data_IF_142316814040
#
_entry.id   IF_142316814040
#
_cell.length_a   1.000
_cell.length_b   1.000
_cell.length_c   1.000
_cell.angle_alpha   90.00
_cell.angle_beta   90.00
_cell.angle_gamma   90.00
#
_symmetry.space_group_name_H-M   'P 1'
#
loop_
_entity.id
_entity.type
_entity.pdbx_description
1 polymer ?
#
# COMPACT_ATOMS: atom_id res chain seq x y z
N UNK A 1 65.10 49.83 42.44
CA UNK A 1 65.27 51.25 40.97
C UNK A 1 64.24 51.58 40.62
N UNK A 2 64.24 52.85 39.94
CA UNK A 2 63.24 53.58 38.94
C UNK A 2 62.45 52.74 38.29
N UNK A 3 61.16 52.97 38.12
CA UNK A 3 60.15 53.09 37.11
C UNK A 3 60.23 54.64 36.28
N UNK A 4 60.09 53.95 35.12
CA UNK A 4 58.85 54.31 34.32
C UNK A 4 58.60 53.05 33.08
N UNK A 5 57.44 52.75 32.28
CA UNK A 5 56.45 53.27 32.28
C UNK A 5 56.49 54.09 30.85
N UNK A 6 55.56 54.06 29.64
CA UNK A 6 54.40 53.58 29.83
C UNK A 6 54.34 52.32 27.92
N UNK A 7 53.54 52.12 26.84
CA UNK A 7 52.22 52.37 26.65
C UNK A 7 51.72 50.58 26.08
N UNK A 8 49.82 50.98 26.01
CA UNK A 8 49.10 51.58 25.45
C UNK A 8 48.56 51.12 23.72
N UNK A 9 47.63 50.25 24.63
CA UNK A 9 46.56 49.79 22.80
C UNK A 9 45.30 49.21 23.27
N UNK A 10 44.49 49.58 22.71
CA UNK A 10 43.30 49.22 23.03
C UNK A 10 42.22 47.61 22.38
N UNK A 11 41.63 47.05 23.20
CA UNK A 11 40.34 47.11 23.25
C UNK A 11 39.49 47.10 21.98
N UNK A 12 39.08 46.03 21.18
CA UNK A 12 37.62 46.06 20.66
C UNK A 12 37.03 44.70 21.71
N UNK A 13 35.94 44.22 21.91
CA UNK A 13 34.78 43.48 22.32
C UNK A 13 33.92 42.71 21.76
N UNK A 14 33.76 41.46 21.53
CA UNK A 14 32.64 40.93 20.72
C UNK A 14 31.93 40.30 22.16
N UNK A 15 30.85 40.48 22.46
CA UNK A 15 30.17 39.28 23.43
C UNK A 15 29.46 38.44 22.57
N UNK A 16 29.73 37.07 22.92
CA UNK A 16 28.57 35.42 22.11
C UNK A 16 27.55 35.51 23.64
N UNK A 17 26.49 35.36 23.28
CA UNK A 17 25.48 34.64 24.46
C UNK A 17 25.91 33.35 24.39
N UNK A 18 25.67 32.78 25.30
CA UNK A 18 25.67 30.93 25.96
C UNK A 18 23.92 30.87 26.19
N UNK A 19 23.70 30.11 25.34
CA UNK A 19 22.09 29.28 25.33
C UNK A 19 22.50 28.29 25.35
N UNK A 20 22.27 27.47 26.82
CA UNK A 20 22.44 26.45 27.45
C UNK A 20 21.07 25.47 27.57
N UNK A 21 21.13 24.77 26.11
CA UNK A 21 19.40 24.12 26.03
C UNK A 21 20.18 22.46 26.01
N UNK A 22 19.55 21.89 27.10
CA UNK A 22 19.22 20.69 27.70
C UNK A 22 18.21 19.76 26.85
N UNK A 23 19.14 19.34 25.84
CA UNK A 23 18.88 18.29 24.95
C UNK A 23 18.75 16.85 25.68
N UNK A 24 17.45 16.12 26.25
CA UNK A 24 17.41 15.02 26.64
C UNK A 24 17.96 14.06 25.12
N UNK A 25 18.79 13.26 25.37
CA UNK A 25 19.37 12.36 24.11
C UNK A 25 18.31 10.96 24.32
N UNK A 26 16.98 11.12 23.28
CA UNK A 26 16.23 10.18 23.07
C UNK A 26 16.75 9.15 22.49
N UNK A 27 17.20 8.17 23.47
CA UNK A 27 18.11 6.93 21.99
C UNK A 27 17.01 6.14 21.71
N UNK A 28 16.62 6.34 20.00
CA UNK A 28 15.66 5.79 19.31
C UNK A 28 16.29 4.36 19.31
N UNK A 29 15.41 3.55 20.01
CA UNK A 29 15.86 1.87 19.78
C UNK A 29 15.65 1.46 18.02
N UNK A 30 15.85 1.19 17.53
CA UNK A 30 15.91 0.98 15.96
C UNK A 30 15.48 -0.34 16.48
N UNK A 31 14.14 -1.11 15.33
CA UNK A 31 14.08 -2.42 15.74
C UNK A 31 14.82 -3.08 15.00
N UNK A 32 15.36 -4.26 15.69
CA UNK A 32 16.11 -5.24 15.40
C UNK A 32 15.07 -6.04 14.31
N UNK A 33 14.27 -6.05 13.65
CA UNK A 33 14.34 -7.12 12.40
C UNK A 33 14.89 -6.97 11.32
N UNK A 34 15.45 -7.92 10.32
CA UNK A 34 16.15 -8.10 9.57
C UNK A 34 15.42 -7.63 8.31
N UNK A 35 14.89 -6.23 7.96
CA UNK A 35 14.42 -5.94 7.09
C UNK A 35 14.85 -5.74 5.99
N UNK A 36 14.74 -6.78 4.29
CA UNK A 36 15.35 -6.09 3.37
C UNK A 36 14.80 -4.95 2.73
N UNK A 37 15.75 -4.96 2.49
CA UNK A 37 16.37 -3.24 2.21
C UNK A 37 15.49 -2.51 1.42
N UNK A 38 13.99 -2.31 0.97
CA UNK A 38 13.59 -2.29 0.32
C UNK A 38 13.97 -0.80 -0.30
N UNK A 39 13.86 -1.28 -1.94
CA UNK A 39 14.52 -0.51 -3.01
C UNK A 39 14.03 1.44 -2.92
N UNK A 40 14.60 2.14 -3.28
CA UNK A 40 14.60 3.43 -2.92
C UNK A 40 13.40 3.38 -4.68
N UNK A 41 12.39 4.60 -4.24
CA UNK A 41 11.07 4.75 -5.22
C UNK A 41 12.05 4.82 -7.03
N UNK A 42 11.93 4.40 -7.53
CA UNK A 42 12.24 4.57 -8.87
C UNK A 42 13.21 4.06 -9.42
N UNK A 43 14.23 3.04 -9.08
CA UNK A 43 14.70 1.65 -9.75
C UNK A 43 13.74 1.29 -10.61
N UNK A 44 12.77 1.27 -10.65
CA UNK A 44 12.22 0.18 -12.14
C UNK A 44 11.93 0.73 -12.97
N UNK A 45 12.25 2.24 -12.85
CA UNK A 45 12.44 2.91 -14.07
C UNK A 45 14.33 2.83 -14.84
N UNK A 46 14.68 2.46 -14.09
CA UNK A 46 16.49 1.51 -15.20
C UNK A 46 15.71 0.50 -15.41
N UNK A 47 15.51 -0.23 -15.06
CA UNK A 47 14.67 -1.26 -15.99
C UNK A 47 14.00 -0.93 -17.40
N UNK A 48 13.84 0.37 -17.51
CA UNK A 48 12.71 0.44 -18.72
C UNK A 48 13.65 1.15 -19.62
N UNK A 49 14.35 0.84 -20.73
CA UNK A 49 14.58 1.02 -22.40
C UNK A 49 13.89 2.13 -23.44
N UNK A 50 14.60 2.80 -23.33
CA UNK A 50 13.12 3.83 -24.67
C UNK A 50 13.65 3.52 -25.40
N UNK A 51 12.82 4.03 -26.66
CA UNK A 51 12.55 3.64 -28.18
C UNK A 51 14.45 4.30 -28.11
N UNK A 52 14.93 4.00 -29.88
CA UNK A 52 16.32 4.79 -30.27
C UNK A 52 15.66 6.11 -30.99
N UNK A 53 16.76 6.71 -30.36
CA UNK A 53 16.27 8.41 -30.64
C UNK A 53 15.49 9.25 -29.80
N UNK A 54 14.72 8.37 -28.37
CA UNK A 54 13.77 9.23 -27.77
C UNK A 54 14.69 9.56 -26.75
N UNK A 55 13.87 11.22 -26.69
CA UNK A 55 14.34 12.15 -25.92
C UNK A 55 14.01 12.02 -24.30
N UNK A 56 14.24 11.88 -23.12
CA UNK A 56 13.99 12.06 -22.02
C UNK A 56 13.70 13.28 -21.49
N UNK A 57 12.82 13.77 -20.65
CA UNK A 57 12.63 14.88 -20.45
C UNK A 57 12.47 15.27 -18.79
N UNK A 58 12.74 16.42 -18.44
CA UNK A 58 12.97 16.84 -17.25
C UNK A 58 11.72 16.66 -16.08
N UNK A 59 10.39 16.50 -16.54
CA UNK A 59 9.19 15.94 -15.89
C UNK A 59 7.98 15.79 -16.89
N UNK A 60 6.73 16.56 -16.77
CA UNK A 60 5.94 16.34 -17.30
C UNK A 60 5.88 17.65 -18.11
N UNK A 61 5.55 17.53 -19.21
CA UNK A 61 5.62 18.71 -20.15
C UNK A 61 4.14 20.13 -19.99
N UNK A 62 4.28 20.99 -20.26
CA UNK A 62 3.15 21.78 -20.29
C UNK A 62 2.08 21.04 -21.30
N UNK A 63 0.80 21.04 -21.22
CA UNK A 63 -0.44 20.76 -22.32
C UNK A 63 -0.40 19.58 -22.49
N UNK A 64 0.05 18.39 -21.59
CA UNK A 64 -0.22 17.30 -21.61
C UNK A 64 -1.67 16.87 -22.26
N UNK A 65 -1.92 16.08 -23.08
CA UNK A 65 -3.71 15.25 -23.34
C UNK A 65 -4.72 15.01 -22.09
N UNK A 66 -5.24 15.26 -21.36
CA UNK A 66 -6.43 14.31 -20.39
C UNK A 66 -6.18 13.05 -20.22
N UNK A 67 -5.74 12.24 -21.74
CA UNK A 67 -5.60 10.86 -21.26
C UNK A 67 -4.20 10.13 -20.80
N UNK A 68 -3.62 11.56 -20.95
CA UNK A 68 -1.91 11.06 -20.00
C UNK A 68 -1.51 11.52 -18.61
N UNK A 69 -2.68 12.28 -18.11
CA UNK A 69 -2.79 12.87 -16.81
C UNK A 69 -3.03 12.03 -15.58
N UNK A 70 -2.39 11.10 -15.02
CA UNK A 70 -1.84 9.91 -14.35
C UNK A 70 -1.74 8.79 -15.04
N UNK A 71 -1.29 7.67 -14.46
CA UNK A 71 -1.18 6.08 -14.96
C UNK A 71 -2.47 5.95 -15.78
N UNK A 72 -2.28 5.10 -16.62
CA UNK A 72 -3.34 4.14 -17.38
C UNK A 72 -4.02 3.19 -16.48
N UNK A 73 -3.49 2.76 -15.78
CA UNK A 73 -3.56 1.80 -14.75
C UNK A 73 -3.49 2.57 -13.43
N UNK A 74 -4.03 2.04 -12.61
CA UNK A 74 -3.38 2.70 -10.86
C UNK A 74 -4.00 1.68 -9.62
N UNK A 75 -2.81 1.00 -9.08
CA UNK A 75 -3.61 -0.15 -8.05
C UNK A 75 -3.95 0.84 -7.11
N UNK A 76 -5.75 0.11 -6.82
CA UNK A 76 -6.18 1.17 -5.95
C UNK A 76 -5.91 0.80 -4.10
N UNK A 77 -4.24 1.01 -3.50
CA UNK A 77 -4.30 0.82 -2.36
C UNK A 77 -3.49 1.76 -1.80
N UNK A 78 -3.53 1.84 -0.05
CA UNK A 78 -2.79 2.68 0.05
C UNK A 78 -1.04 2.94 0.32
N UNK A 79 -0.55 2.03 -0.45
CA UNK A 79 0.86 1.85 -0.02
C UNK A 79 1.18 1.58 -1.57
N UNK A 80 0.76 2.37 -2.87
CA UNK A 80 1.69 2.02 -4.14
C UNK A 80 2.69 3.67 -3.83
N UNK A 81 3.73 3.04 -4.29
CA UNK A 81 5.04 4.09 -4.83
C UNK A 81 4.56 3.79 -6.54
N UNK A 82 4.82 5.17 -6.36
CA UNK A 82 4.46 5.57 -7.88
C UNK A 82 5.65 5.93 -7.97
N UNK A 83 6.03 6.35 -9.59
CA UNK A 83 7.64 7.00 -9.91
C UNK A 83 7.27 7.19 -11.26
N UNK A 84 6.87 8.88 -11.71
CA UNK A 84 6.70 8.66 -13.15
C UNK A 84 8.41 9.20 -14.24
N UNK A 85 8.16 8.86 -15.71
CA UNK A 85 9.02 9.56 -16.10
C UNK A 85 8.30 10.03 -17.63
N UNK A 86 8.79 11.24 -18.25
CA UNK A 86 8.48 11.46 -19.01
C UNK A 86 9.48 11.13 -20.98
N UNK A 87 9.06 10.73 -22.14
CA UNK A 87 9.82 11.18 -23.18
C UNK A 87 9.35 10.98 -24.13
N UNK A 88 9.59 12.30 -25.26
CA UNK A 88 9.27 12.18 -26.84
C UNK A 88 9.82 11.75 -27.73
N UNK A 89 9.40 10.61 -28.19
CA UNK A 89 9.59 9.71 -29.90
C UNK A 89 9.56 9.99 -30.77
N UNK A 90 9.97 9.97 -32.11
CA UNK A 90 9.89 10.17 -32.98
C UNK A 90 9.19 8.96 -33.92
N UNK A 91 8.40 8.10 -33.41
CA UNK A 91 7.41 7.15 -33.92
C UNK A 91 6.39 7.24 -33.47
N UNK A 92 5.30 6.87 -33.99
CA UNK A 92 3.71 7.20 -33.66
C UNK A 92 3.78 6.60 -32.75
N UNK A 93 2.82 6.69 -31.99
CA UNK A 93 1.91 5.87 -30.42
C UNK A 93 1.96 4.75 -30.89
N UNK A 94 1.23 4.15 -31.75
CA UNK A 94 0.83 2.64 -32.04
C UNK A 94 2.62 1.75 -32.58
N UNK A 95 3.35 2.49 -33.23
CA UNK A 95 4.61 1.79 -33.40
C UNK A 95 5.48 1.72 -31.96
N UNK A 96 4.90 2.71 -31.12
CA UNK A 96 5.68 2.86 -29.60
C UNK A 96 5.27 1.85 -28.97
N UNK A 97 3.84 1.14 -28.87
CA UNK A 97 3.18 0.18 -28.49
C UNK A 97 3.95 -0.79 -28.99
N UNK A 98 3.94 -1.24 -30.43
CA UNK A 98 4.73 -2.14 -30.80
C UNK A 98 6.45 -2.36 -30.65
N UNK A 99 6.51 -1.55 -30.43
CA UNK A 99 8.49 -1.38 -30.30
C UNK A 99 8.34 -1.80 -28.23
N UNK A 100 7.55 -1.39 -27.45
CA UNK A 100 7.74 -1.98 -26.23
C UNK A 100 7.11 -3.11 -26.43
N UNK A 101 6.03 -4.33 -26.61
CA UNK A 101 5.94 -5.03 -26.78
C UNK A 101 6.93 -6.33 -27.85
N UNK A 102 7.98 -5.41 -28.31
CA UNK A 102 8.76 -6.35 -28.98
C UNK A 102 10.52 -6.33 -28.47
N UNK A 103 10.44 -5.29 -27.20
CA UNK A 103 11.49 -4.87 -26.09
C UNK A 103 11.10 -4.51 -24.85
N UNK A 104 10.32 -6.05 -23.74
CA UNK A 104 10.00 -5.69 -22.57
C UNK A 104 11.03 -5.63 -22.01
N UNK A 105 10.82 -4.10 -20.54
CA UNK A 105 11.38 -4.20 -19.58
C UNK A 105 12.44 -5.89 -18.98
N UNK A 106 13.31 -5.36 -18.80
CA UNK A 106 14.56 -6.53 -18.41
C UNK A 106 13.69 -7.40 -17.21
N UNK A 107 14.14 -8.53 -17.72
CA UNK A 107 12.73 -9.66 -16.45
C UNK A 107 11.16 -9.39 -16.18
N UNK A 108 10.93 -8.97 -16.78
CA UNK A 108 9.51 -8.40 -17.00
C UNK A 108 8.87 -9.47 -17.95
N UNK A 109 7.25 -9.26 -18.01
CA UNK A 109 6.36 -10.28 -18.76
C UNK A 109 5.06 -9.27 -18.93
N UNK A 110 4.33 -8.95 -19.99
CA UNK A 110 3.19 -8.55 -20.48
C UNK A 110 1.83 -8.40 -19.76
N UNK A 111 1.54 -7.83 -19.02
CA UNK A 111 0.48 -8.51 -18.42
C UNK A 111 -0.76 -7.53 -18.42
N UNK A 112 -1.14 -6.40 -19.35
CA UNK A 112 -2.19 -6.11 -19.67
C UNK A 112 -1.99 -4.77 -20.42
N UNK A 113 -2.78 -4.88 -21.86
CA UNK A 113 -2.51 -3.66 -23.06
C UNK A 113 -3.92 -2.83 -22.91
N UNK A 114 -3.91 -1.69 -22.97
CA UNK A 114 -4.66 -1.29 -22.98
C UNK A 114 -4.92 0.28 -23.85
N UNK A 115 -6.20 0.91 -24.37
CA UNK A 115 -6.63 1.70 -25.66
C UNK A 115 -7.19 2.59 -24.82
N UNK A 116 -6.91 3.96 -24.55
CA UNK A 116 -7.67 4.99 -23.77
C UNK A 116 -8.36 5.49 -24.79
N UNK A 117 -9.61 6.08 -24.76
CA UNK A 117 -10.73 6.44 -25.81
C UNK A 117 -10.84 8.25 -24.96
N UNK A 118 -10.21 9.00 -25.79
CA UNK A 118 -10.58 10.61 -25.33
C UNK A 118 -10.71 11.68 -26.27
N UNK A 119 -9.94 12.76 -25.89
CA UNK A 119 -9.62 13.86 -26.87
C UNK A 119 -8.18 13.51 -27.18
N UNK A 120 -7.89 12.77 -27.40
CA UNK A 120 -6.61 11.61 -27.92
C UNK A 120 -5.85 10.37 -27.71
N UNK A 121 -6.35 9.78 -28.36
CA UNK A 121 -6.06 7.94 -27.96
C UNK A 121 -4.70 8.28 -27.45
N UNK A 122 -5.02 7.21 -26.26
CA UNK A 122 -3.05 6.88 -25.38
C UNK A 122 -3.48 5.17 -25.79
N UNK A 123 -2.41 4.50 -26.39
CA UNK A 123 -2.34 3.47 -26.13
C UNK A 123 -1.04 3.18 -25.03
N UNK A 124 -1.23 1.87 -24.27
CA UNK A 124 -0.39 1.46 -23.19
C UNK A 124 -0.34 -0.07 -22.82
N UNK A 125 0.95 -0.13 -22.57
CA UNK A 125 1.60 -1.85 -21.96
C UNK A 125 1.58 -1.85 -20.24
N UNK A 126 1.05 -2.95 -20.25
CA UNK A 126 1.65 -3.01 -18.22
C UNK A 126 2.26 -4.35 -18.26
N UNK A 127 3.80 -4.41 -18.00
CA UNK A 127 4.53 -4.96 -17.78
C UNK A 127 4.92 -5.76 -16.55
N UNK A 128 4.31 -6.89 -15.94
CA UNK A 128 4.53 -7.16 -14.37
C UNK A 128 6.01 -7.91 -13.79
N UNK A 129 6.61 -7.46 -13.43
CA UNK A 129 8.24 -7.95 -12.87
C UNK A 129 8.29 -8.84 -11.71
N UNK A 130 9.07 -9.74 -11.54
CA UNK A 130 9.15 -10.77 -10.55
C UNK A 130 9.07 -10.02 -9.30
N UNK A 131 7.84 -10.86 -8.30
CA UNK A 131 7.85 -11.05 -6.92
C UNK A 131 9.46 -10.42 -6.34
N UNK A 132 9.79 -9.23 -5.17
CA UNK A 132 10.54 -9.27 -4.63
C UNK A 132 9.68 -8.95 -2.82
N UNK A 133 10.26 -10.03 -1.69
CA UNK A 133 9.34 -10.32 -0.89
C UNK A 133 8.59 -8.90 0.05
N UNK A 134 9.19 -7.42 -0.30
CA UNK A 134 9.20 -6.28 0.30
C UNK A 134 7.57 -5.99 -0.44
N UNK A 135 7.15 -6.50 -1.44
CA UNK A 135 6.42 -6.13 -2.54
C UNK A 135 5.21 -6.92 -3.12
N UNK A 136 4.28 -6.34 -2.88
CA UNK A 136 2.76 -6.70 -3.10
C UNK A 136 2.85 -6.94 -4.69
N UNK A 137 3.22 -5.95 -5.72
CA UNK A 137 2.87 -5.80 -6.80
C UNK A 137 4.11 -5.11 -7.28
N UNK A 138 5.09 -5.35 -8.34
CA UNK A 138 6.03 -4.09 -9.61
C UNK A 138 5.56 -4.51 -10.59
N UNK A 139 5.30 -3.05 -10.87
CA UNK A 139 4.89 -3.19 -12.85
C UNK A 139 5.40 -1.70 -13.20
N UNK A 140 5.41 -1.72 -14.50
CA UNK A 140 6.15 -0.68 -15.11
C UNK A 140 4.86 -0.39 -16.52
N UNK A 141 3.41 0.10 -15.96
CA UNK A 141 2.55 0.22 -17.37
C UNK A 141 3.78 1.62 -17.95
N UNK A 142 2.77 1.60 -19.06
CA UNK A 142 3.44 2.42 -20.16
C UNK A 142 2.70 3.38 -21.17
N UNK A 143 2.28 4.60 -21.42
CA UNK A 143 1.29 5.05 -22.48
C UNK A 143 1.80 6.16 -22.98
N UNK A 144 1.20 6.14 -24.47
CA UNK A 144 1.90 6.90 -25.41
C UNK A 144 0.47 7.37 -26.39
N UNK A 145 0.95 9.11 -26.42
CA UNK A 145 -0.30 9.85 -27.35
C UNK A 145 0.62 10.42 -28.35
N UNK A 146 -0.09 10.81 -29.32
CA UNK A 146 0.27 11.99 -30.52
C UNK A 146 0.92 12.97 -29.74
N UNK A 147 1.98 13.56 -30.42
CA UNK A 147 2.57 14.74 -29.37
C UNK A 147 3.70 15.05 -30.38
N UNK A 148 3.72 16.17 -31.04
CA UNK A 148 4.23 17.58 -31.78
C UNK A 148 5.19 16.53 -33.29
N UNK A 149 4.25 15.98 -34.37
CA UNK A 149 4.66 14.58 -35.19
C UNK A 149 5.24 13.74 -34.66
N UNK A 150 5.48 13.20 -33.23
CA UNK A 150 5.63 11.98 -33.04
C UNK A 150 4.94 11.26 -32.25
N UNK A 151 5.23 10.73 -30.61
CA UNK A 151 4.55 10.14 -29.90
C UNK A 151 5.28 11.19 -28.12
N UNK A 152 4.32 11.33 -27.61
CA UNK A 152 4.54 11.69 -26.18
C UNK A 152 4.23 10.43 -25.12
N UNK A 153 5.43 9.57 -24.40
CA UNK A 153 5.67 8.75 -23.91
C UNK A 153 5.79 8.83 -22.50
N UNK A 154 4.78 8.58 -21.71
CA UNK A 154 4.89 8.31 -20.34
C UNK A 154 5.23 6.53 -19.35
N UNK A 155 5.65 6.70 -18.72
CA UNK A 155 6.54 5.36 -17.89
C UNK A 155 6.53 5.87 -16.54
N UNK A 156 5.59 4.95 -15.86
CA UNK A 156 5.17 5.36 -14.26
C UNK A 156 5.34 3.64 -13.81
N UNK A 157 6.63 3.98 -12.95
CA UNK A 157 7.04 2.67 -12.06
C UNK A 157 5.95 2.83 -10.76
N UNK A 158 5.26 1.64 -10.73
CA UNK A 158 4.56 1.18 -9.92
C UNK A 158 4.93 0.10 -8.90
N UNK A 159 5.27 0.45 -7.84
CA UNK A 159 5.74 -0.45 -6.17
C UNK A 159 4.48 -0.65 -5.32
N UNK A 160 4.38 -1.72 -5.21
CA UNK A 160 3.03 -1.75 -4.16
C UNK A 160 3.82 -2.63 -3.05
N UNK A 161 4.13 -2.39 -2.07
CA UNK A 161 4.66 -2.94 -1.23
C UNK A 161 3.89 -4.13 0.10
N UNK A 162 4.59 -4.87 -0.04
CA UNK A 162 3.84 -6.29 1.08
C UNK A 162 3.91 -5.52 2.45
N UNK A 163 2.76 -4.78 3.06
CA UNK A 163 2.25 -4.71 4.51
C UNK A 163 3.36 -4.31 5.43
N UNK A 164 3.02 -2.56 5.18
CA UNK A 164 2.39 -2.23 6.77
C UNK A 164 1.30 -1.88 6.94
N UNK A 165 0.83 -2.65 7.30
CA UNK A 165 -0.72 -2.08 8.10
C UNK A 165 -0.63 -0.77 8.78
N UNK A 166 -1.38 0.01 7.67
CA UNK A 166 -2.10 1.56 8.36
C UNK A 166 -2.65 1.34 9.44
N UNK A 167 -2.96 1.96 10.44
CA UNK A 167 -3.07 2.14 11.96
C UNK A 167 -4.73 2.68 12.20
N UNK A 168 -4.98 2.92 10.67
CA UNK A 168 -6.51 3.41 10.39
C UNK A 168 -7.10 1.92 10.08
N UNK A 169 -6.46 0.89 9.59
CA UNK A 169 -6.59 -0.35 9.14
C UNK A 169 -6.51 -2.20 10.23
N UNK A 170 -6.75 -1.17 11.58
CA UNK A 170 -6.25 -1.71 12.61
C UNK A 170 -7.70 -1.31 13.25
N UNK A 171 -8.18 -2.96 14.54
CA UNK A 171 -9.20 -2.39 15.09
C UNK A 171 -8.76 -2.02 16.34
N UNK A 172 -9.43 -0.75 16.91
CA UNK A 172 -8.91 -0.05 17.89
C UNK A 172 -8.65 -0.16 19.24
N UNK A 173 -7.64 -0.11 20.04
CA UNK A 173 -7.33 -0.87 21.21
C UNK A 173 -8.43 -0.57 22.14
N UNK A 174 -9.23 0.97 21.86
CA UNK A 174 -10.39 1.81 22.57
C UNK A 174 -12.00 0.36 22.75
N UNK A 175 -11.68 -1.00 21.93
CA UNK A 175 -12.96 -1.31 22.13
C UNK A 175 -13.07 -2.61 23.32
N UNK A 176 -14.37 -2.30 23.99
CA UNK A 176 -14.87 -3.05 24.98
C UNK A 176 -16.11 -4.11 24.85
N UNK A 177 -16.55 -4.01 23.27
CA UNK A 177 -17.79 -5.18 23.13
C UNK A 177 -17.50 -5.56 21.46
N UNK A 178 -17.84 -6.52 21.74
CA UNK A 178 -18.31 -7.30 20.11
C UNK A 178 -19.42 -7.86 19.64
N UNK A 179 -19.80 -7.96 18.62
CA UNK A 179 -21.01 -8.70 18.07
C UNK A 179 -20.59 -9.62 17.17
N UNK A 180 -20.21 -10.82 17.12
CA UNK A 180 -20.36 -11.40 16.30
C UNK A 180 -21.46 -12.30 15.99
N UNK A 181 -21.58 -12.64 14.74
CA UNK A 181 -22.33 -12.92 13.54
C UNK A 181 -21.77 -14.26 12.54
N UNK A 182 -21.99 -15.34 12.51
CA UNK A 182 -21.61 -16.48 12.35
C UNK A 182 -23.10 -16.73 10.69
N UNK A 183 -22.83 -17.15 9.41
CA UNK A 183 -23.82 -17.14 8.79
C UNK A 183 -23.26 -18.75 8.52
N UNK A 184 -24.69 -19.91 7.79
CA UNK A 184 -23.91 -20.89 7.14
C UNK A 184 -25.25 -21.04 6.18
N UNK A 185 -24.67 -21.71 5.18
CA UNK A 185 -25.79 -22.52 4.53
C UNK A 185 -26.48 -23.03 5.04
N UNK A 186 -27.84 -23.09 4.82
CA UNK A 186 -28.67 -24.08 5.83
C UNK A 186 -29.75 -24.39 4.45
N UNK A 187 -31.40 -25.41 5.06
CA UNK A 187 -31.67 -26.08 4.08
C UNK A 187 -32.61 -25.49 2.78
N UNK A 188 -32.65 -26.07 1.79
CA UNK A 188 -32.96 -24.85 0.47
C UNK A 188 -31.66 -23.98 0.24
N UNK A 189 -30.68 -23.92 1.09
CA UNK A 189 -29.89 -22.57 0.56
C UNK A 189 -30.08 -21.41 1.49
N UNK A 190 -31.16 -21.73 2.31
CA UNK A 190 -31.35 -20.18 3.14
C UNK A 190 -30.27 -20.12 4.04
N UNK A 191 -29.93 -19.03 4.66
CA UNK A 191 -28.74 -18.69 5.43
C UNK A 191 -28.90 -18.98 7.28
N UNK A 192 -28.51 -19.43 7.76
CA UNK A 192 -28.54 -20.19 9.23
C UNK A 192 -28.02 -18.95 9.69
N UNK A 193 -27.99 -18.37 10.94
CA UNK A 193 -27.33 -17.13 11.16
C UNK A 193 -27.33 -17.07 12.41
N UNK A 194 -26.27 -17.54 13.59
CA UNK A 194 -26.02 -17.23 14.67
C UNK A 194 -25.61 -15.96 15.31
N UNK A 195 -25.92 -15.43 16.12
CA UNK A 195 -25.74 -13.87 16.54
C UNK A 195 -24.72 -14.13 18.22
N UNK A 196 -23.69 -14.09 18.33
CA UNK A 196 -23.58 -13.91 19.78
C UNK A 196 -22.71 -12.63 20.03
N UNK A 197 -23.17 -12.14 21.30
CA UNK A 197 -23.10 -10.52 21.51
C UNK A 197 -22.04 -10.81 22.57
N UNK A 198 -20.39 -10.14 23.07
CA UNK A 198 -19.53 -10.32 23.82
C UNK A 198 -19.02 -8.82 25.08
N UNK A 199 -19.01 -8.85 25.97
CA UNK A 199 -18.50 -7.70 26.43
C UNK A 199 -17.59 -8.12 27.76
N UNK A 200 -16.95 -9.00 28.31
CA UNK A 200 -16.20 -9.59 28.31
C UNK A 200 -14.56 -8.88 27.71
N UNK A 201 -14.27 -7.78 28.12
CA UNK A 201 -12.85 -6.93 27.38
C UNK A 201 -11.91 -7.71 27.29
N UNK A 202 -11.68 -8.67 28.25
CA UNK A 202 -10.34 -9.59 28.08
C UNK A 202 -10.55 -10.48 26.57
N UNK A 203 -11.65 -11.51 26.41
CA UNK A 203 -12.01 -11.89 25.09
C UNK A 203 -12.25 -11.02 24.04
N UNK A 204 -12.95 -9.94 24.07
CA UNK A 204 -12.59 -8.64 23.02
C UNK A 204 -11.46 -7.89 22.48
N UNK A 205 -10.42 -7.90 23.87
CA UNK A 205 -9.07 -7.61 23.27
C UNK A 205 -8.08 -8.50 22.72
N UNK A 206 -8.27 -9.82 23.46
CA UNK A 206 -7.69 -11.17 22.47
C UNK A 206 -8.07 -11.21 21.09
N UNK A 207 -9.60 -11.57 20.88
CA UNK A 207 -9.98 -11.36 19.24
C UNK A 207 -9.45 -9.96 18.66
N UNK A 208 -9.37 -8.67 18.91
CA UNK A 208 -9.13 -7.60 18.30
C UNK A 208 -7.66 -7.20 18.20
N UNK A 209 -6.22 -8.29 19.20
CA UNK A 209 -5.23 -8.53 19.12
C UNK A 209 -4.99 -10.00 17.88
N UNK A 210 -5.50 -10.86 17.51
CA UNK A 210 -5.62 -11.76 16.87
C UNK A 210 -6.18 -11.00 15.45
N UNK A 211 -7.45 -9.93 15.31
CA UNK A 211 -7.22 -9.44 13.84
C UNK A 211 -5.98 -8.96 13.87
N UNK A 212 -5.44 -8.11 14.56
CA UNK A 212 -4.10 -7.09 14.14
C UNK A 212 -2.67 -7.55 13.83
N UNK A 213 -2.85 -8.87 14.36
CA UNK A 213 -1.52 -9.41 14.02
C UNK A 213 -2.06 -10.67 12.94
N UNK A 214 -3.23 -10.45 11.99
CA UNK A 214 -3.19 -10.69 10.76
C UNK A 214 -2.14 -10.14 10.03
N UNK A 215 -1.64 -10.74 9.27
CA UNK A 215 -0.46 -10.46 7.90
C UNK A 215 -1.57 -10.16 6.74
N UNK A 216 -1.20 -9.04 6.08
CA UNK A 216 -2.14 -8.53 4.94
C UNK A 216 -2.13 -9.61 3.97
N UNK A 217 -3.45 -9.69 3.31
CA UNK A 217 -3.88 -10.79 1.98
C UNK A 217 -2.79 -10.86 1.06
N UNK A 218 -1.65 -11.24 0.88
CA UNK A 218 -1.09 -11.75 -0.39
C UNK A 218 -2.04 -11.56 -1.81
N UNK A 219 -1.83 -11.08 -2.86
CA UNK A 219 -1.89 -10.89 -3.98
C UNK A 219 -1.91 -11.70 -4.73
N UNK A 220 -2.12 -11.27 -6.17
CA UNK A 220 -2.37 -12.23 -7.29
C UNK A 220 -4.09 -13.42 -7.57
N UNK A 221 -3.79 -14.15 -8.44
CA UNK A 221 -4.38 -14.94 -8.59
C UNK A 221 -4.46 -16.23 -7.65
N UNK A 222 -5.12 -16.89 -6.78
CA UNK A 222 -5.13 -17.83 -5.57
C UNK A 222 -5.98 -18.97 -5.85
N UNK A 223 -5.28 -20.13 -6.17
CA UNK A 223 -6.35 -21.62 -6.31
C UNK A 223 -7.45 -21.54 -4.79
N UNK A 224 -8.03 -21.19 -4.62
CA UNK A 224 -9.56 -21.84 -3.45
C UNK A 224 -9.85 -22.21 -3.46
N UNK A 225 -10.01 -23.39 -2.72
CA UNK A 225 -10.77 -24.79 -2.01
C UNK A 225 -12.66 -23.90 -3.10
N UNK A 226 -13.54 -24.84 -3.13
CA UNK A 226 -14.98 -24.98 -3.15
C UNK A 226 -15.34 -23.62 -2.02
N UNK A 227 -15.57 -22.67 -1.72
CA UNK A 227 -16.35 -21.85 -0.96
C UNK A 227 -17.74 -21.73 -0.83
N UNK A 228 -18.17 -22.65 0.57
CA UNK A 228 -19.64 -23.02 0.20
C UNK A 228 -20.78 -21.55 1.18
N UNK A 229 -20.04 -20.70 1.33
CA UNK A 229 -20.44 -19.13 1.54
C UNK A 229 -20.70 -19.22 3.06
N UNK A 230 -19.55 -20.12 3.93
CA UNK A 230 -19.78 -19.67 5.61
C UNK A 230 -18.88 -18.49 5.47
N UNK A 231 -19.24 -17.23 6.25
CA UNK A 231 -18.88 -16.74 6.65
C UNK A 231 -19.44 -16.18 8.34
N UNK A 232 -18.20 -15.55 9.08
CA UNK A 232 -17.97 -14.90 10.43
C UNK A 232 -17.77 -13.28 9.80
N UNK A 233 -18.86 -12.27 10.56
CA UNK A 233 -18.70 -10.95 10.85
C UNK A 233 -18.80 -10.39 12.33
N UNK A 234 -17.10 -9.84 12.75
CA UNK A 234 -16.91 -9.14 13.78
C UNK A 234 -17.22 -7.92 14.43
N UNK A 235 -18.17 -7.33 14.99
CA UNK A 235 -18.49 -5.23 15.05
C UNK A 235 -17.55 -5.28 15.89
N UNK A 236 -16.86 -4.53 16.13
CA UNK A 236 -16.19 -3.99 17.19
C UNK A 236 -16.84 -2.89 18.10
N UNK A 237 -16.90 -2.16 18.92
CA UNK A 237 -17.64 -1.31 19.25
C UNK A 237 -16.79 -0.67 20.74
N UNK A 238 -16.30 0.32 20.65
CA UNK A 238 -15.75 1.54 21.57
C UNK A 238 -17.52 1.44 22.88
N UNK A 239 -16.60 2.00 24.33
CA UNK A 239 -18.00 2.26 25.08
C UNK A 239 -18.71 3.34 24.67
N UNK A 240 -20.10 3.12 24.71
CA UNK A 240 -21.27 3.56 24.67
C UNK A 240 -21.84 4.09 23.04
N UNK A 241 -20.78 3.94 22.13
CA UNK A 241 -21.28 3.73 20.33
C UNK A 241 -22.09 3.04 20.29
N UNK A 242 -23.07 3.77 19.39
CA UNK A 242 -24.08 3.03 18.56
C UNK A 242 -23.55 2.31 17.08
N UNK A 243 -22.12 2.62 16.62
CA UNK A 243 -21.50 2.14 15.31
C UNK A 243 -20.70 1.79 15.83
N UNK A 244 -20.35 0.51 14.71
CA UNK A 244 -19.17 -0.40 14.91
C UNK A 244 -17.93 0.71 14.71
N UNK A 245 -16.50 0.43 15.55
CA UNK A 245 -15.09 1.32 15.45
C UNK A 245 -14.21 0.41 14.58
N UNK A 246 -14.86 -0.93 14.11
CA UNK A 246 -14.08 -1.59 13.25
C UNK A 246 -15.38 -3.08 12.92
N UNK A 247 -14.75 -3.26 11.71
CA UNK A 247 -15.54 -4.64 11.58
C UNK A 247 -15.25 -5.37 10.71
N UNK A 248 -14.63 -6.94 10.80
CA UNK A 248 -14.32 -7.76 10.40
C UNK A 248 -15.27 -8.73 9.86
N UNK A 249 -15.03 -9.23 8.65
CA UNK A 249 -15.40 -10.10 8.02
C UNK A 249 -15.10 -11.23 7.45
N UNK A 250 -14.75 -13.10 7.59
CA UNK A 250 -14.19 -13.46 7.35
C UNK A 250 -14.72 -15.13 6.75
N UNK A 251 -14.12 -15.61 6.00
CA UNK A 251 -14.45 -16.91 4.78
C UNK A 251 -14.64 -18.03 5.71
N UNK A 252 -15.33 -18.73 6.58
CA UNK A 252 -15.29 -20.22 7.03
C UNK A 252 -14.57 -21.36 5.92
N UNK A 253 -15.09 -20.89 4.67
CA UNK A 253 -14.73 -22.01 4.03
C UNK A 253 -13.89 -20.83 2.83
N UNK A 254 -13.56 -21.67 1.20
CA UNK A 254 -12.75 -21.03 0.50
C UNK A 254 -11.12 -21.17 1.09
N UNK A 255 -10.90 -19.90 0.42
CA UNK A 255 -9.18 -19.54 1.34
C UNK A 255 -9.29 -19.00 2.64
N UNK A 256 -10.28 -18.89 3.55
CA UNK A 256 -10.91 -18.39 4.44
C UNK A 256 -9.87 -17.21 5.12
N UNK A 257 -10.10 -16.68 3.78
CA UNK A 257 -9.54 -14.57 3.76
C UNK A 257 -10.44 -13.79 5.23
N UNK A 258 -9.63 -12.78 5.73
CA UNK A 258 -10.43 -12.35 6.24
C UNK A 258 -10.53 -10.31 6.15
N UNK A 259 -11.52 -9.47 6.22
CA UNK A 259 -11.46 -8.14 5.41
C UNK A 259 -11.58 -7.25 6.64
N UNK A 260 -10.75 -6.25 6.35
CA UNK A 260 -11.48 -5.33 7.92
C UNK A 260 -11.33 -4.20 7.35
N UNK A 261 -13.07 -3.41 8.16
CA UNK A 261 -13.15 -2.14 7.23
C UNK A 261 -13.44 -1.21 8.77
N UNK A 262 -13.28 0.11 8.32
CA UNK A 262 -13.04 0.79 9.61
C UNK A 262 -13.99 2.36 8.96
N UNK A 263 -14.42 3.30 9.90
CA UNK A 263 -14.71 4.36 9.65
C UNK A 263 -13.97 5.25 8.39
N UNK A 264 -12.46 5.12 8.81
CA UNK A 264 -11.28 5.64 8.13
C UNK A 264 -10.72 4.64 7.12
N UNK A 265 -11.09 3.38 6.55
CA UNK A 265 -10.82 2.59 5.40
C UNK A 265 -12.23 2.12 5.46
N UNK A 266 -13.18 2.66 4.50
CA UNK A 266 -14.70 1.93 4.20
C UNK A 266 -14.39 0.94 3.02
N UNK A 267 -13.21 1.14 2.13
CA UNK A 267 -13.01 0.00 1.34
C UNK A 267 -12.76 -1.18 1.79
N UNK A 268 -11.85 -1.33 2.48
CA UNK A 268 -11.51 -2.78 3.90
C UNK A 268 -10.01 -3.09 3.16
N UNK A 269 -9.34 -3.79 3.93
CA UNK A 269 -8.07 -4.43 4.25
C UNK A 269 -8.01 -5.52 3.82
N UNK A 270 -7.80 -6.20 2.97
CA UNK A 270 -7.53 -7.49 2.81
C UNK A 270 -6.70 -7.97 3.83
N UNK A 271 -6.86 -9.43 4.86
CA UNK A 271 -6.08 -9.99 5.69
C UNK A 271 -5.95 -11.72 5.19
N UNK A 272 -4.41 -11.93 5.20
CA UNK A 272 -4.53 -13.29 5.45
C UNK A 272 -4.38 -14.42 6.22
N UNK A 273 -6.16 -14.56 6.93
CA UNK A 273 -6.25 -15.60 7.93
C UNK A 273 -5.84 -16.86 7.47
N UNK A 274 -5.66 -17.40 6.63
CA UNK A 274 -5.76 -18.81 5.68
C UNK A 274 -4.47 -19.47 7.07
N UNK A 275 -3.02 -19.22 7.23
CA UNK A 275 -2.20 -19.70 7.93
C UNK A 275 -2.41 -19.45 9.29
N UNK A 276 -3.32 -18.72 9.77
CA UNK A 276 -3.37 -19.01 11.74
C UNK A 276 -4.77 -19.40 11.85
N UNK A 277 -5.58 -20.53 11.48
CA UNK A 277 -6.92 -20.84 11.78
C UNK A 277 -7.71 -19.98 11.84
N UNK A 278 -7.68 -18.52 11.88
CA UNK A 278 -8.04 -17.15 12.49
C UNK A 278 -9.78 -17.57 12.91
N UNK A 279 -10.23 -17.63 12.22
CA UNK A 279 -11.94 -18.44 12.35
C UNK A 279 -12.30 -19.62 13.40
N UNK A 280 -11.87 -20.29 13.18
CA UNK A 280 -11.67 -21.36 13.72
C UNK A 280 -11.01 -21.35 15.42
N UNK A 281 -9.85 -20.35 15.69
CA UNK A 281 -9.74 -19.94 16.73
C UNK A 281 -10.40 -18.42 17.45
N UNK A 282 -11.48 -17.92 16.60
CA UNK A 282 -12.25 -16.98 17.27
C UNK A 282 -13.75 -17.41 17.60
N UNK A 283 -13.80 -18.68 16.80
CA UNK A 283 -14.92 -19.69 17.10
C UNK A 283 -15.22 -19.99 18.40
N UNK A 284 -13.76 -20.76 18.71
CA UNK A 284 -13.45 -21.11 20.46
C UNK A 284 -13.48 -19.96 21.53
N UNK A 285 -13.40 -18.71 20.80
CA UNK A 285 -13.16 -17.76 22.02
C UNK A 285 -14.38 -17.37 22.15
N UNK A 286 -15.64 -17.57 21.38
CA UNK A 286 -16.98 -16.70 20.94
C UNK A 286 -17.88 -17.89 22.03
N UNK A 287 -17.62 -19.38 21.28
CA UNK A 287 -18.02 -20.42 22.34
C UNK A 287 -17.21 -21.67 22.64
N UNK A 288 -16.47 -21.99 23.95
CA UNK A 288 -15.36 -22.60 24.03
C UNK A 288 -16.34 -23.87 24.46
N UNK A 289 -16.96 -24.20 23.84
CA UNK A 289 -17.50 -25.87 23.88
C UNK A 289 -17.83 -26.50 22.37
N UNK A 290 -17.11 -25.54 21.19
CA UNK A 290 -17.10 -26.19 19.80
C UNK A 290 -15.32 -26.52 19.63
#
# INVERSE_FOLDING_TARGET
MRIPVRALGSIVGVAALLLAGCAKGASVVAPSGTGEQATPPGELLLLFRAPQGAVRLGGEPSGVPEAMKGPMSEPAVDHLLLTTSWWTVGMTPQQVESWLLAHPPAGSTPNASMVGGGSGTAFGETFALPDQGAYQERSLATSATAWHGGALLRVDAMEVRVGVRSARNEVPSGVTRLKARTSRPGPGGSPVTRTTSVTDVATVRRIAALTNGLPPLPPGIRNCPMDNGGRLTLDFYTPNSPTPAATVTVGLSGCRDATVTTPQDPAGTGLNATPSDFGDQVLRLLDPTL
#
